data_IF_832051659268
#
_entry.id   IF_832051659268
#
_cell.length_a   1.000
_cell.length_b   1.000
_cell.length_c   1.000
_cell.angle_alpha   90.00
_cell.angle_beta   90.00
_cell.angle_gamma   90.00
#
_symmetry.space_group_name_H-M   'P 1'
#
loop_
_entity.id
_entity.type
_entity.pdbx_description
1 polymer ?
#
# COMPACT_ATOMS: atom_id res chain seq x y z
N UNK A 1 -34.67 7.08 39.92
CA UNK A 1 -34.39 7.22 38.53
C UNK A 1 -32.19 6.64 38.48
N UNK A 2 -31.94 5.02 37.83
CA UNK A 2 -30.86 5.19 37.55
C UNK A 2 -30.83 5.05 35.95
N UNK A 3 -29.74 6.14 35.31
CA UNK A 3 -29.46 6.52 34.20
C UNK A 3 -28.32 5.51 34.24
N UNK A 4 -28.73 4.53 32.68
CA UNK A 4 -27.55 4.11 32.24
C UNK A 4 -26.98 4.78 30.85
N UNK A 5 -25.35 5.09 31.67
CA UNK A 5 -24.80 5.95 30.90
C UNK A 5 -23.99 4.87 29.51
N UNK A 6 -24.47 4.51 28.64
CA UNK A 6 -23.74 3.64 27.79
C UNK A 6 -22.33 4.26 26.53
N UNK A 7 -21.18 4.08 27.43
CA UNK A 7 -20.59 4.44 26.81
C UNK A 7 -20.22 3.90 25.61
N UNK A 8 -19.90 4.59 24.49
CA UNK A 8 -19.84 4.11 23.39
C UNK A 8 -18.49 4.18 23.02
N UNK A 9 -17.75 3.14 23.08
CA UNK A 9 -16.54 2.61 22.81
C UNK A 9 -16.30 2.40 21.27
N UNK A 10 -15.40 3.33 21.04
CA UNK A 10 -14.97 3.88 19.47
C UNK A 10 -14.35 2.90 19.43
N UNK A 11 -14.64 1.25 18.98
CA UNK A 11 -13.33 0.39 18.49
C UNK A 11 -12.92 1.00 17.40
N UNK A 12 -11.90 1.37 17.07
CA UNK A 12 -10.94 1.75 16.62
C UNK A 12 -10.13 0.72 16.06
N UNK A 13 -11.01 0.24 14.90
CA UNK A 13 -10.50 -1.16 14.58
C UNK A 13 -9.01 -0.75 13.53
N UNK A 14 -8.17 -1.55 14.42
CA UNK A 14 -6.49 -1.55 13.67
C UNK A 14 -6.40 -1.99 12.45
N UNK A 15 -6.72 -1.40 11.50
CA UNK A 15 -6.96 -2.37 10.12
C UNK A 15 -5.59 -3.15 10.00
N UNK A 16 -6.17 -4.47 10.20
CA UNK A 16 -5.01 -5.41 9.57
C UNK A 16 -4.52 -5.39 8.51
N UNK A 17 -3.49 -5.75 7.86
CA UNK A 17 -2.82 -6.27 7.11
C UNK A 17 -3.59 -7.32 6.21
N UNK A 18 -3.38 -7.16 4.86
CA UNK A 18 -4.23 -8.40 4.10
C UNK A 18 -3.25 -9.08 3.98
N UNK A 19 -2.31 -8.84 4.08
CA UNK A 19 -0.97 -10.21 4.26
C UNK A 19 -1.58 -11.43 4.78
N UNK A 20 -1.15 -12.82 3.97
CA UNK A 20 -1.35 -14.00 4.99
C UNK A 20 -0.19 -13.74 5.82
N UNK A 21 -0.40 -15.00 6.95
CA UNK A 21 0.77 -15.06 7.73
C UNK A 21 2.17 -15.65 7.65
N UNK A 22 2.22 -16.27 6.81
CA UNK A 22 3.34 -17.19 6.28
C UNK A 22 4.24 -15.76 5.16
N UNK A 23 3.28 -14.51 4.54
CA UNK A 23 3.37 -13.75 3.63
C UNK A 23 4.25 -12.69 4.29
N UNK A 24 5.36 -12.08 3.82
CA UNK A 24 5.74 -10.59 4.21
C UNK A 24 5.23 -9.17 3.54
N UNK A 25 5.17 -8.66 4.87
CA UNK A 25 3.90 -7.34 4.80
C UNK A 25 5.30 -6.46 4.33
N UNK A 26 5.03 -5.96 2.81
CA UNK A 26 6.09 -4.87 2.25
C UNK A 26 5.00 -3.64 2.51
N UNK A 27 4.02 -3.51 2.32
CA UNK A 27 3.32 -2.43 2.13
C UNK A 27 2.25 -2.60 3.55
N UNK A 28 1.50 -1.61 4.54
CA UNK A 28 0.41 -1.65 4.71
C UNK A 28 0.04 -0.74 4.73
N UNK A 29 -1.46 -0.03 4.41
CA UNK A 29 -1.82 1.52 5.09
C UNK A 29 -3.50 1.33 5.03
N UNK A 30 -4.01 1.65 5.69
CA UNK A 30 -5.15 2.28 6.31
C UNK A 30 -5.80 2.98 5.58
N UNK A 31 -7.14 2.96 4.07
CA UNK A 31 -7.38 3.92 3.34
C UNK A 31 -8.39 4.78 4.47
N UNK A 32 -7.82 6.06 5.02
CA UNK A 32 -8.42 7.05 5.38
C UNK A 32 -10.26 7.34 4.57
N UNK A 33 -11.15 7.51 6.05
CA UNK A 33 -12.28 7.65 5.44
C UNK A 33 -13.16 6.32 5.56
N UNK A 34 -12.50 5.39 5.15
CA UNK A 34 -13.19 4.03 5.06
C UNK A 34 -12.51 3.08 6.11
N UNK A 35 -12.97 1.71 6.14
CA UNK A 35 -12.68 0.67 6.32
C UNK A 35 -11.55 -0.44 5.87
N UNK A 36 -10.86 -0.02 4.79
CA UNK A 36 -10.34 -1.04 3.64
C UNK A 36 -8.93 -0.55 4.24
N UNK A 37 -8.44 -1.66 3.71
CA UNK A 37 -6.55 -1.40 3.75
C UNK A 37 -5.86 -1.99 2.04
N UNK A 38 -5.00 -1.24 1.92
CA UNK A 38 -4.17 -1.64 0.84
C UNK A 38 -3.15 -1.95 1.36
N UNK A 39 -2.40 -3.05 1.13
CA UNK A 39 -0.90 -4.15 1.91
C UNK A 39 -0.32 -4.68 0.27
N UNK A 40 0.73 -4.86 0.46
CA UNK A 40 1.61 -5.03 -0.91
C UNK A 40 2.24 -6.14 -0.06
N UNK A 41 2.13 -7.33 -0.53
CA UNK A 41 2.00 -8.79 0.13
C UNK A 41 3.56 -9.66 -0.66
N UNK A 42 4.19 -10.14 0.12
CA UNK A 42 5.18 -11.40 -0.59
C UNK A 42 5.00 -12.37 -0.02
N UNK A 43 5.95 -13.37 -0.86
CA UNK A 43 6.44 -15.22 -0.19
C UNK A 43 7.79 -14.87 -0.47
N UNK A 44 8.33 -14.78 0.72
CA UNK A 44 9.40 -14.92 0.99
C UNK A 44 10.13 -16.69 1.33
N UNK A 45 9.42 -17.53 0.94
CA UNK A 45 9.67 -18.88 0.96
C UNK A 45 9.46 -19.86 -0.18
N UNK A 46 9.54 -19.24 -1.65
CA UNK A 46 9.84 -19.78 -2.91
C UNK A 46 10.60 -18.87 -3.40
N UNK A 47 12.30 -18.68 -2.84
CA UNK A 47 13.41 -18.11 -3.65
C UNK A 47 13.47 -18.34 -5.10
N UNK A 48 13.12 -19.32 -5.42
CA UNK A 48 12.69 -20.00 -7.45
C UNK A 48 11.47 -18.93 -7.87
N UNK A 49 10.39 -18.72 -6.85
CA UNK A 49 9.50 -18.11 -7.57
C UNK A 49 8.94 -17.28 -6.51
N UNK A 50 9.26 -16.26 -6.76
CA UNK A 50 9.23 -15.11 -5.81
C UNK A 50 7.73 -14.70 -6.13
N UNK A 51 6.77 -14.26 -5.40
CA UNK A 51 5.65 -13.43 -5.74
C UNK A 51 5.42 -12.10 -4.85
N UNK A 52 5.03 -11.32 -5.65
CA UNK A 52 4.25 -9.93 -4.83
C UNK A 52 2.76 -9.70 -5.42
N UNK A 53 2.39 -9.69 -4.50
CA UNK A 53 0.60 -9.11 -4.60
C UNK A 53 0.41 -7.46 -3.81
N UNK A 54 -0.15 -7.00 -4.63
CA UNK A 54 -0.85 -5.60 -4.22
C UNK A 54 -2.24 -6.39 -3.91
N UNK A 55 -2.87 -5.89 -2.76
CA UNK A 55 -4.08 -6.57 -2.17
C UNK A 55 -5.16 -5.30 -1.56
N UNK A 56 -6.26 -5.01 -1.90
CA UNK A 56 -7.50 -3.82 -1.97
C UNK A 56 -8.49 -4.37 -1.41
N UNK A 57 -9.22 -4.03 0.09
CA UNK A 57 -10.53 -4.67 0.77
C UNK A 57 -10.15 -4.71 1.76
N UNK A 58 -10.82 -5.11 2.71
CA UNK A 58 -11.20 -5.78 4.33
C UNK A 58 -10.59 -7.00 4.69
N UNK A 59 -9.67 -7.17 5.78
CA UNK A 59 -9.68 -8.48 5.92
C UNK A 59 -11.17 -9.41 5.78
N UNK A 60 -12.10 -9.57 5.81
CA UNK A 60 -13.00 -10.74 5.62
C UNK A 60 -13.41 -10.63 4.04
N UNK A 61 -12.94 -9.39 3.45
CA UNK A 61 -13.65 -9.34 1.61
C UNK A 61 -12.59 -8.54 0.98
N UNK A 62 -11.56 -8.93 0.21
CA UNK A 62 -10.66 -8.64 -0.61
C UNK A 62 -11.41 -8.11 -1.57
N UNK A 63 -11.07 -7.00 -2.57
CA UNK A 63 -12.00 -6.29 -3.70
C UNK A 63 -10.88 -6.24 -5.04
N UNK A 64 -10.24 -6.10 -4.46
CA UNK A 64 -8.70 -6.34 -5.54
C UNK A 64 -7.53 -6.82 -4.94
N UNK A 65 -7.18 -8.39 -5.45
CA UNK A 65 -5.91 -8.60 -5.72
C UNK A 65 -5.37 -8.31 -7.21
N UNK A 66 -3.74 -7.87 -6.98
CA UNK A 66 -2.95 -7.85 -8.36
C UNK A 66 -1.57 -8.64 -7.77
N UNK A 67 -0.82 -8.71 -8.95
CA UNK A 67 -1.73 -9.88 -10.11
C UNK A 67 -3.01 -10.96 -9.64
N UNK A 68 -3.76 -10.93 -10.62
CA UNK A 68 -4.84 -12.19 -10.36
C UNK A 68 -4.48 -13.27 -10.09
N UNK A 69 -3.19 -13.91 -10.83
CA UNK A 69 -2.46 -14.82 -11.02
C UNK A 69 -0.62 -14.86 -10.48
N UNK A 70 -0.52 -15.45 -9.27
CA UNK A 70 0.49 -15.62 -9.07
C UNK A 70 2.01 -15.70 -9.66
N UNK A 71 1.74 -16.60 -11.15
CA UNK A 71 2.75 -16.89 -11.75
C UNK A 71 3.79 -15.56 -12.54
N UNK A 72 4.73 -15.40 -12.45
CA UNK A 72 5.72 -14.24 -12.54
C UNK A 72 4.90 -12.71 -11.88
N UNK A 73 4.80 -12.69 -10.99
CA UNK A 73 4.23 -11.61 -10.18
C UNK A 73 4.54 -10.22 -10.48
N UNK A 74 6.24 -11.03 -9.93
CA UNK A 74 7.04 -9.71 -10.14
C UNK A 74 7.30 -8.86 -11.03
N UNK A 75 7.35 -9.68 -12.07
CA UNK A 75 7.15 -9.38 -13.21
C UNK A 75 6.23 -7.85 -13.99
N UNK A 76 5.30 -8.30 -12.95
CA UNK A 76 4.00 -7.37 -13.48
C UNK A 76 4.10 -6.30 -12.53
N UNK A 77 4.98 -5.76 -11.98
CA UNK A 77 5.39 -4.65 -11.37
C UNK A 77 6.55 -3.97 -11.50
N UNK A 78 6.34 -2.67 -11.67
CA UNK A 78 7.60 -1.41 -12.13
C UNK A 78 7.84 -0.88 -10.68
N UNK A 79 9.34 -0.98 -10.31
CA UNK A 79 10.14 -0.35 -8.98
C UNK A 79 10.76 0.82 -9.62
N UNK A 80 10.45 2.12 -8.86
CA UNK A 80 11.40 3.04 -9.21
C UNK A 80 12.11 3.55 -7.54
N UNK A 81 13.76 3.78 -7.31
CA UNK A 81 14.17 4.34 -6.35
C UNK A 81 15.07 5.55 -6.55
N UNK A 82 14.43 6.53 -5.79
CA UNK A 82 15.36 7.66 -5.85
C UNK A 82 15.97 8.47 -4.68
N UNK A 83 17.15 8.63 -4.47
CA UNK A 83 18.13 8.64 -3.45
C UNK A 83 18.56 10.48 -3.67
N UNK A 84 18.06 11.28 -2.61
CA UNK A 84 18.92 12.56 -3.04
C UNK A 84 19.79 12.91 -1.63
N UNK A 85 20.54 13.12 -2.10
CA UNK A 85 21.98 13.49 -1.32
C UNK A 85 21.33 14.49 -0.31
N UNK A 86 20.86 15.65 -0.46
CA UNK A 86 20.72 17.09 0.22
C UNK A 86 20.18 17.37 1.33
N UNK A 87 18.68 16.48 1.09
CA UNK A 87 18.00 16.33 2.41
C UNK A 87 18.24 14.70 2.64
N UNK A 88 18.95 14.05 2.33
CA UNK A 88 19.21 12.64 2.67
C UNK A 88 17.73 11.91 2.35
N UNK A 89 17.01 12.42 1.55
CA UNK A 89 15.71 11.91 0.94
C UNK A 89 15.85 10.33 0.56
N UNK A 90 14.76 9.40 0.58
CA UNK A 90 14.13 8.10 -0.26
C UNK A 90 13.15 8.13 -0.69
N UNK A 91 12.84 8.31 -1.81
CA UNK A 91 11.63 8.28 -2.66
C UNK A 91 11.62 6.33 -2.89
N UNK A 92 10.72 5.45 -2.61
CA UNK A 92 10.60 4.15 -3.14
C UNK A 92 9.07 4.43 -4.09
N UNK A 93 8.65 3.59 -4.97
CA UNK A 93 7.64 3.49 -5.63
C UNK A 93 7.29 2.05 -6.81
N UNK A 94 5.86 1.72 -5.84
CA UNK A 94 5.92 0.12 -7.00
C UNK A 94 4.69 0.76 -7.34
N UNK A 95 5.04 0.61 -9.34
CA UNK A 95 3.52 0.71 -10.04
C UNK A 95 2.90 -0.31 -10.79
N UNK A 96 2.10 0.01 -10.74
CA UNK A 96 1.54 -1.43 -11.81
C UNK A 96 -0.01 -1.05 -12.71
N UNK A 97 0.18 -1.44 -13.73
CA UNK A 97 -1.27 -1.58 -14.38
C UNK A 97 -2.76 -2.37 -14.33
N UNK A 98 -3.58 -1.85 -13.84
CA UNK A 98 -4.98 -3.01 -13.77
C UNK A 98 -5.75 -2.68 -14.61
N UNK A 99 -6.64 -3.12 -15.76
CA UNK A 99 -7.21 -2.81 -16.57
C UNK A 99 -6.68 -1.03 -17.33
N UNK A 100 -7.12 -0.17 -17.23
CA UNK A 100 -6.85 0.94 -17.94
C UNK A 100 -6.51 2.49 -16.89
N UNK A 101 -6.53 1.74 -15.47
CA UNK A 101 -6.10 2.17 -14.44
C UNK A 101 -4.46 2.10 -14.20
N UNK A 102 -3.99 2.82 -13.68
CA UNK A 102 -2.19 2.54 -13.32
C UNK A 102 -2.46 3.24 -11.27
N UNK A 103 -1.82 2.30 -10.66
CA UNK A 103 -1.44 2.20 -9.19
C UNK A 103 -0.17 2.39 -8.92
N UNK A 104 -0.23 3.45 -7.60
CA UNK A 104 0.93 3.82 -7.53
C UNK A 104 1.24 3.51 -5.68
N UNK A 105 2.03 2.76 -4.99
CA UNK A 105 2.12 2.51 -3.85
C UNK A 105 3.71 3.33 -3.49
N UNK A 106 3.75 4.40 -3.09
CA UNK A 106 4.78 5.03 -2.66
C UNK A 106 5.21 5.13 -1.46
N UNK A 107 6.82 5.07 -0.76
CA UNK A 107 7.33 6.13 0.65
C UNK A 107 8.15 6.43 0.30
N UNK A 108 7.97 7.70 1.04
CA UNK A 108 8.61 8.90 0.89
C UNK A 108 9.88 8.69 2.22
N UNK A 109 11.11 8.89 2.67
CA UNK A 109 11.67 9.07 3.65
C UNK A 109 12.92 10.48 3.75
N UNK A 110 12.58 11.36 4.26
CA UNK A 110 13.37 12.48 4.48
C UNK A 110 13.92 12.73 5.98
N UNK A 111 14.96 13.20 6.07
CA UNK A 111 15.54 13.95 7.57
C UNK A 111 15.59 15.61 6.89
N UNK A 112 14.07 16.37 7.95
CA UNK A 112 14.12 17.67 8.06
C UNK A 112 14.64 18.26 9.54
N UNK A 113 14.64 19.46 9.55
CA UNK A 113 15.17 20.32 10.71
C UNK A 113 14.13 19.80 11.96
N UNK A 114 12.83 19.47 12.15
CA UNK A 114 11.88 18.28 12.67
C UNK A 114 12.16 17.28 12.84
N UNK A 115 13.16 16.40 12.62
CA UNK A 115 13.60 14.87 12.43
C UNK A 115 13.32 14.67 11.28
N UNK A 116 13.07 13.20 11.43
CA UNK A 116 12.85 12.39 9.94
C UNK A 116 11.20 11.63 9.63
N UNK A 117 11.31 12.72 8.40
CA UNK A 117 9.35 12.41 7.93
C UNK A 117 9.65 11.18 7.74
N UNK A 118 8.36 10.52 7.56
CA UNK A 118 7.79 9.36 6.67
C UNK A 118 6.39 9.65 6.20
N UNK A 119 6.32 9.54 4.63
CA UNK A 119 4.99 9.81 4.15
C UNK A 119 5.19 8.33 3.50
N UNK A 120 3.53 7.89 3.25
CA UNK A 120 2.97 6.49 2.54
C UNK A 120 2.08 7.02 1.78
N UNK A 121 2.00 6.71 0.53
CA UNK A 121 0.86 6.57 -0.11
C UNK A 121 0.25 5.73 -1.29
N UNK A 122 -1.14 5.52 -1.67
CA UNK A 122 -1.62 5.11 -2.90
C UNK A 122 -2.18 5.82 -3.70
N UNK A 123 -1.83 5.81 -4.90
CA UNK A 123 -2.61 6.58 -6.16
C UNK A 123 -3.08 5.91 -7.20
N UNK A 124 -4.18 5.89 -7.22
CA UNK A 124 -5.33 5.70 -8.64
C UNK A 124 -5.17 6.57 -9.79
N UNK A 125 -4.83 6.45 -10.88
CA UNK A 125 -4.56 7.62 -11.94
C UNK A 125 -4.92 6.74 -13.39
N UNK A 126 -5.30 7.61 -14.03
CA UNK A 126 -5.74 7.39 -15.84
C UNK A 126 -4.35 7.87 -16.43
N UNK A 127 -4.13 7.39 -17.70
CA UNK A 127 -2.57 7.77 -18.25
C UNK A 127 -2.73 9.66 -18.12
N UNK A 128 -4.05 9.99 -18.73
CA UNK A 128 -4.73 11.58 -19.17
C UNK A 128 -4.01 12.35 -17.85
N UNK A 129 -3.77 11.44 -16.66
CA UNK A 129 -3.68 12.30 -15.19
C UNK A 129 -2.31 12.79 -15.06
N UNK A 130 -1.44 12.02 -16.44
CA UNK A 130 0.00 12.14 -15.65
C UNK A 130 1.09 12.77 -16.75
N UNK A 131 0.40 13.36 -18.00
CA UNK A 131 0.64 14.16 -18.78
C UNK A 131 0.35 15.72 -18.73
N UNK A 132 1.16 16.44 -18.51
CA UNK A 132 0.88 17.67 -18.68
C UNK A 132 -0.32 17.94 -20.20
N UNK A 133 -1.69 18.83 -20.34
CA UNK A 133 -2.05 18.95 -21.38
C UNK A 133 -1.06 19.64 -22.12
N UNK A 134 -0.91 19.96 -23.35
CA UNK A 134 0.18 20.47 -24.03
C UNK A 134 -0.95 21.68 -24.37
#
# INVERSE_FOLDING_TARGET
MQGLLLFLLAHSATAQPLCQTNEKTYFSCPVAGSHKTASVCGDVRDFERPRLEYRFGTSKHIELIYPALPFESLQKFEFNQAISKPDNSELNELYFKNGDYYYGVTSYIADNEHGRVKERSIAVFDRDQILPKH
#
